data_IF_953004093354
#
_entry.id   IF_953004093354
#
_cell.length_a   1.000
_cell.length_b   1.000
_cell.length_c   1.000
_cell.angle_alpha   90.00
_cell.angle_beta   90.00
_cell.angle_gamma   90.00
#
_symmetry.space_group_name_H-M   'P 1'
#
loop_
_entity.id
_entity.type
_entity.pdbx_description
1 polymer ?
#
# COMPACT_ATOMS: atom_id res chain seq x y z
N UNK A 1 -3.48 10.49 -14.96
CA UNK A 1 -4.76 10.09 -13.82
C UNK A 1 -3.79 8.93 -12.55
N UNK A 2 -5.06 7.79 -13.36
CA UNK A 2 -4.42 6.42 -12.81
C UNK A 2 -3.02 5.69 -11.88
N UNK A 3 -2.07 6.11 -12.90
CA UNK A 3 -0.80 6.14 -11.81
C UNK A 3 -0.82 6.69 -10.71
N UNK A 4 -1.03 7.71 -10.63
CA UNK A 4 -1.29 9.22 -9.46
C UNK A 4 -2.22 8.72 -8.06
N UNK A 5 -3.30 8.19 -8.82
CA UNK A 5 -4.62 7.33 -8.04
C UNK A 5 -3.61 5.89 -7.27
N UNK A 6 -3.11 5.21 -8.10
CA UNK A 6 -2.45 4.11 -7.41
C UNK A 6 -1.32 4.42 -6.43
N UNK A 7 -0.71 5.68 -6.70
CA UNK A 7 0.13 5.90 -5.47
C UNK A 7 -0.01 6.61 -4.12
N UNK A 8 -1.45 7.07 -4.54
CA UNK A 8 -2.25 7.69 -3.30
C UNK A 8 -2.78 6.71 -2.41
N UNK A 9 -3.28 5.17 -3.02
CA UNK A 9 -4.03 4.01 -2.68
C UNK A 9 -3.33 3.43 -1.36
N UNK A 10 -2.00 3.18 -2.45
CA UNK A 10 -0.52 2.55 -1.85
C UNK A 10 -0.07 3.33 -0.27
N UNK A 11 0.03 4.77 -0.60
CA UNK A 11 0.58 5.63 0.20
C UNK A 11 -0.70 5.42 1.76
N UNK A 12 -1.91 5.41 1.45
CA UNK A 12 -3.26 5.47 1.96
C UNK A 12 -3.33 3.90 2.70
N UNK A 13 -3.09 2.77 2.33
CA UNK A 13 -3.01 1.16 2.89
C UNK A 13 -1.95 1.46 3.82
N UNK A 14 -0.79 2.25 3.36
CA UNK A 14 0.78 1.53 4.14
C UNK A 14 0.45 2.62 5.37
N UNK A 15 -0.48 3.61 4.92
CA UNK A 15 -0.19 4.31 6.53
C UNK A 15 -1.55 3.77 7.41
N UNK A 16 -2.52 3.23 7.13
CA UNK A 16 -3.80 2.66 7.86
C UNK A 16 -2.97 1.29 8.76
N UNK A 17 -2.16 0.52 8.10
CA UNK A 17 -1.18 -0.45 8.45
C UNK A 17 -0.70 0.13 9.67
N UNK A 18 0.63 1.09 9.22
CA UNK A 18 1.33 1.69 10.65
C UNK A 18 0.34 2.33 11.83
N UNK A 19 -0.25 2.70 11.20
CA UNK A 19 -1.51 3.48 12.53
C UNK A 19 -2.08 1.81 13.35
N UNK A 20 -2.36 0.85 12.77
CA UNK A 20 -3.10 -0.20 13.24
C UNK A 20 -1.82 -1.05 14.39
N UNK A 21 -0.73 -1.44 13.57
CA UNK A 21 0.48 -1.70 14.16
C UNK A 21 1.08 -0.92 15.21
N UNK A 22 1.10 0.36 15.41
CA UNK A 22 1.01 1.36 16.70
C UNK A 22 0.56 1.23 17.58
N UNK A 23 -1.19 0.79 17.32
CA UNK A 23 -1.78 0.79 18.18
C UNK A 23 -1.90 -0.75 18.90
N UNK A 24 -1.55 -1.51 17.86
CA UNK A 24 -0.90 -3.15 18.53
C UNK A 24 0.20 -3.01 19.42
N UNK A 25 1.65 -2.21 19.13
CA UNK A 25 2.63 -2.05 20.18
C UNK A 25 1.87 -1.41 21.19
N UNK A 26 0.73 -0.38 21.59
CA UNK A 26 0.34 0.55 22.43
C UNK A 26 -0.52 -0.99 23.50
N UNK A 27 -1.22 -1.23 23.19
CA UNK A 27 -2.22 -2.71 23.98
C UNK A 27 -1.34 -3.88 23.81
N UNK A 28 -0.68 -4.12 23.37
CA UNK A 28 -0.18 -5.76 23.09
C UNK A 28 1.56 -5.91 23.40
N UNK A 29 2.05 -4.70 23.74
CA UNK A 29 3.40 -4.21 23.43
C UNK A 29 4.13 -5.23 22.29
N UNK A 30 3.74 -4.97 21.59
CA UNK A 30 4.25 -6.26 20.11
C UNK A 30 3.41 -5.58 18.98
N UNK A 31 3.78 -5.75 17.50
CA UNK A 31 3.16 -5.24 16.55
C UNK A 31 2.98 -6.22 15.94
N UNK A 32 3.14 -6.09 14.62
CA UNK A 32 2.58 -7.30 13.68
C UNK A 32 3.82 -8.29 13.44
N UNK A 33 3.01 -9.72 13.08
CA UNK A 33 3.63 -10.90 13.63
C UNK A 33 4.14 -11.04 11.98
N UNK A 34 6.05 -11.12 11.98
CA UNK A 34 6.74 -11.62 11.34
C UNK A 34 6.19 -12.58 10.31
N UNK A 35 5.95 -12.24 8.91
CA UNK A 35 5.54 -13.16 7.76
C UNK A 35 3.06 -13.15 7.60
N UNK A 36 3.01 -12.51 8.77
CA UNK A 36 1.85 -12.50 8.95
C UNK A 36 0.75 -11.83 8.06
N UNK A 37 -0.11 -11.59 7.42
CA UNK A 37 -0.60 -11.27 6.65
C UNK A 37 -0.85 -9.85 6.58
N UNK A 38 -0.76 -8.96 7.78
CA UNK A 38 -0.13 -7.60 7.66
C UNK A 38 0.55 -7.26 6.85
N UNK A 39 1.97 -7.92 7.28
CA UNK A 39 3.10 -7.56 6.82
C UNK A 39 3.42 -8.05 5.15
N UNK A 40 2.61 -8.98 4.97
CA UNK A 40 2.92 -9.19 3.55
C UNK A 40 2.12 -8.45 2.73
N UNK A 41 0.86 -8.08 3.18
CA UNK A 41 -0.07 -7.07 2.73
C UNK A 41 0.70 -5.59 2.91
N UNK A 42 1.83 -5.38 3.55
CA UNK A 42 2.70 -3.80 3.66
C UNK A 42 3.39 -4.14 2.62
N UNK A 43 4.37 -5.40 2.28
CA UNK A 43 5.34 -5.93 1.43
C UNK A 43 4.93 -5.44 0.24
N UNK A 44 3.52 -6.04 -0.56
CA UNK A 44 2.88 -6.04 -1.37
C UNK A 44 2.70 -4.45 -1.89
N UNK A 45 1.96 -3.78 -0.83
CA UNK A 45 2.04 -2.78 -1.08
C UNK A 45 3.15 -1.26 -1.36
N UNK A 46 4.04 -1.75 -0.24
CA UNK A 46 5.39 -0.90 -0.59
C UNK A 46 5.74 -1.24 -2.29
N UNK A 47 5.91 -2.76 -2.73
CA UNK A 47 6.53 -3.13 -4.22
C UNK A 47 5.78 -2.29 -5.52
N UNK A 48 4.34 -2.24 -4.60
CA UNK A 48 3.14 -1.47 -5.79
C UNK A 48 3.36 -0.08 -6.06
N UNK A 49 4.02 0.42 -4.94
CA UNK A 49 4.50 1.88 -4.71
C UNK A 49 5.45 2.72 -5.58
N UNK A 50 6.33 1.40 -5.33
CA UNK A 50 7.78 1.69 -6.23
C UNK A 50 7.30 1.81 -7.45
N UNK A 51 6.68 0.68 -8.17
CA UNK A 51 6.37 0.68 -9.26
C UNK A 51 5.43 1.41 -9.92
N UNK A 52 4.62 2.31 -9.66
CA UNK A 52 3.96 3.08 -9.63
C UNK A 52 4.78 4.59 -9.85
N UNK A 53 5.53 4.43 -8.90
CA UNK A 53 6.37 6.00 -8.52
C UNK A 53 7.58 5.89 -9.97
N UNK A 54 8.04 4.60 -10.13
CA UNK A 54 8.73 4.30 -11.21
C UNK A 54 7.95 4.24 -12.40
N UNK A 55 7.09 4.24 -12.68
CA UNK A 55 5.90 4.47 -14.17
C UNK A 55 5.84 5.42 -14.07
N UNK A 56 5.45 6.70 -13.02
CA UNK A 56 5.29 7.97 -13.18
C UNK A 56 6.45 9.24 -13.81
N UNK A 57 7.67 8.34 -13.25
CA UNK A 57 9.14 9.26 -13.17
C UNK A 57 9.30 8.85 -14.69
N UNK A 58 9.51 7.77 -15.49
CA UNK A 58 9.14 6.96 -16.77
C UNK A 58 8.37 7.53 -17.65
N UNK A 59 7.38 7.98 -17.25
CA UNK A 59 6.31 7.54 -18.46
C UNK A 59 6.27 6.52 -19.15
N UNK A 60 5.55 5.49 -18.07
CA UNK A 60 5.51 4.40 -18.64
C UNK A 60 3.81 4.44 -18.75
N UNK A 61 3.10 2.85 -19.09
CA UNK A 61 1.80 2.85 -19.29
C UNK A 61 1.84 2.10 -17.64
N UNK A 62 0.17 2.97 -16.82
CA UNK A 62 0.16 2.54 -15.57
C UNK A 62 -0.52 0.97 -15.58
N UNK A 63 0.36 0.01 -14.88
CA UNK A 63 0.16 -1.30 -14.52
C UNK A 63 -1.02 -1.36 -13.21
N UNK A 64 -1.95 0.00 -13.14
CA UNK A 64 -3.10 -0.35 -12.39
C UNK A 64 -4.32 -0.97 -12.56
N UNK A 65 -4.69 -1.93 -11.63
CA UNK A 65 -5.27 -2.95 -11.03
C UNK A 65 -6.64 -2.88 -10.58
N UNK A 66 -7.80 -2.30 -10.97
CA UNK A 66 -8.64 -1.76 -10.20
C UNK A 66 -8.77 -2.75 -9.04
N UNK A 67 -9.03 -4.21 -9.40
CA UNK A 67 -9.32 -5.20 -8.20
C UNK A 67 -7.84 -5.26 -6.94
N UNK A 68 -6.74 -4.70 -7.07
CA UNK A 68 -5.77 -4.97 -6.53
C UNK A 68 -5.77 -2.86 -5.68
N UNK A 69 -5.89 -2.07 -6.49
CA UNK A 69 -5.36 -1.03 -5.88
C UNK A 69 -6.62 -0.08 -5.78
N UNK A 70 -7.97 -0.80 -5.82
CA UNK A 70 -9.39 0.26 -5.36
C UNK A 70 -10.37 0.46 -6.43
N UNK A 71 -11.24 0.54 -6.51
CA UNK A 71 -12.01 0.85 -7.85
C UNK A 71 -12.24 2.62 -7.59
N UNK A 72 -11.56 3.46 -9.04
CA UNK A 72 -12.26 4.32 -8.82
C UNK A 72 -13.37 5.05 -8.83
N UNK A 73 -14.71 4.19 -8.78
CA UNK A 73 -15.99 4.23 -8.59
C UNK A 73 -16.26 4.34 -7.14
N UNK A 74 -16.47 5.48 -6.60
CA UNK A 74 -17.72 5.77 -6.12
C UNK A 74 -17.66 6.84 -5.92
#
# INVERSE_FOLDING_TARGET
>A
MAVNYGITYCKKVLKDLRDIEDKMFEEQGHGFVQFGEQHKTELKYKRLLKQFERERDLVLKPTYDPDIHGSEHQ
#
